data_IF_833598843563
#
_entry.id   IF_833598843563
#
_cell.length_a   1.000
_cell.length_b   1.000
_cell.length_c   1.000
_cell.angle_alpha   90.00
_cell.angle_beta   90.00
_cell.angle_gamma   90.00
#
_symmetry.space_group_name_H-M   'P 1'
#
loop_
_entity.id
_entity.type
_entity.pdbx_description
1 polymer ?
#
# COMPACT_ATOMS: atom_id res chain seq x y z
N UNK A 1 -20.73 17.42 -47.36
CA UNK A 1 -20.77 15.69 -46.43
C UNK A 1 -19.51 14.63 -46.24
N UNK A 2 -18.36 15.07 -46.80
CA UNK A 2 -17.11 14.64 -46.17
C UNK A 2 -16.58 15.21 -44.89
N UNK A 3 -16.49 16.02 -44.60
CA UNK A 3 -15.60 17.18 -43.14
C UNK A 3 -16.97 16.51 -42.13
N UNK A 4 -18.21 16.21 -41.85
CA UNK A 4 -18.91 15.93 -41.02
C UNK A 4 -18.41 14.49 -40.72
N UNK A 5 -17.90 13.86 -41.54
CA UNK A 5 -17.69 12.45 -41.65
C UNK A 5 -16.82 12.00 -41.15
N UNK A 6 -15.58 12.43 -41.54
CA UNK A 6 -14.26 12.72 -40.99
C UNK A 6 -14.25 13.16 -39.79
N UNK A 7 -14.89 13.82 -39.05
CA UNK A 7 -15.11 14.09 -38.23
C UNK A 7 -15.12 13.21 -36.79
N UNK A 8 -16.47 12.52 -36.97
CA UNK A 8 -17.17 11.78 -36.30
C UNK A 8 -15.97 10.13 -36.41
N UNK A 9 -15.31 10.06 -37.66
CA UNK A 9 -14.13 9.30 -37.94
C UNK A 9 -13.01 9.07 -36.55
N UNK A 10 -12.20 10.55 -36.75
CA UNK A 10 -11.41 11.08 -35.69
C UNK A 10 -11.73 10.66 -34.26
N UNK A 11 -13.02 11.15 -33.63
CA UNK A 11 -13.44 11.23 -32.71
C UNK A 11 -13.85 9.81 -32.27
N UNK A 12 -13.86 8.78 -33.25
CA UNK A 12 -14.25 7.38 -33.49
C UNK A 12 -12.55 6.35 -33.08
N UNK A 13 -11.84 7.17 -33.70
CA UNK A 13 -10.17 6.99 -33.37
C UNK A 13 -10.20 7.46 -31.90
N UNK A 14 -10.32 8.42 -31.66
CA UNK A 14 -9.89 8.91 -30.53
C UNK A 14 -10.08 7.88 -29.04
N UNK A 15 -11.81 7.69 -29.48
CA UNK A 15 -12.11 6.85 -28.36
C UNK A 15 -12.01 5.19 -28.32
N UNK A 16 -11.50 4.91 -29.08
CA UNK A 16 -11.00 3.61 -29.56
C UNK A 16 -10.02 3.72 -29.00
N UNK A 17 -8.89 4.23 -29.45
CA UNK A 17 -7.43 4.63 -28.91
C UNK A 17 -7.05 4.71 -27.18
N UNK A 18 -8.22 5.59 -26.71
CA UNK A 18 -8.50 5.80 -25.69
C UNK A 18 -8.55 4.57 -24.67
N UNK A 19 -9.73 3.91 -25.15
CA UNK A 19 -10.45 2.67 -24.91
C UNK A 19 -9.19 1.77 -24.89
N UNK A 20 -8.23 1.76 -25.61
CA UNK A 20 -7.31 0.35 -25.98
C UNK A 20 -6.31 0.92 -24.70
N UNK A 21 -6.32 1.61 -24.65
CA UNK A 21 -4.96 2.66 -23.91
C UNK A 21 -5.39 2.15 -21.82
N UNK A 22 -6.96 2.02 -22.00
CA UNK A 22 -7.69 1.81 -20.55
C UNK A 22 -7.51 0.59 -20.01
N UNK A 23 -7.72 -0.16 -21.15
CA UNK A 23 -7.63 -1.66 -21.38
C UNK A 23 -6.38 -2.24 -20.91
N UNK A 24 -5.21 -1.51 -21.76
CA UNK A 24 -3.68 -2.42 -22.04
C UNK A 24 -3.27 -1.90 -21.07
N UNK A 25 -2.78 -0.67 -20.47
CA UNK A 25 -2.10 -0.39 -19.90
C UNK A 25 -2.73 0.58 -18.20
N UNK A 26 -4.01 1.18 -18.67
CA UNK A 26 -4.28 1.61 -17.09
C UNK A 26 -5.18 0.31 -16.52
N UNK A 27 -5.70 -0.35 -16.82
CA UNK A 27 -6.53 -1.37 -15.91
C UNK A 27 -4.97 -2.31 -15.17
N UNK A 28 -4.31 -2.65 -15.94
CA UNK A 28 -3.09 -4.03 -15.47
C UNK A 28 -2.36 -3.11 -14.43
N UNK A 29 -1.68 -1.85 -14.93
CA UNK A 29 -1.04 -0.99 -14.52
C UNK A 29 -1.58 -0.57 -12.44
N UNK A 30 -2.93 -0.66 -12.99
CA UNK A 30 -3.80 -0.06 -11.54
C UNK A 30 -4.12 -1.07 -10.86
N UNK A 31 -3.83 -2.37 -11.11
CA UNK A 31 -3.94 -4.14 -10.65
C UNK A 31 -2.65 -4.68 -9.89
N UNK A 32 -1.38 -4.09 -10.69
CA UNK A 32 0.08 -4.28 -10.01
C UNK A 32 0.16 -3.12 -8.81
N UNK A 33 -0.35 -1.55 -8.87
CA UNK A 33 0.18 -0.55 -7.95
C UNK A 33 -0.72 -1.38 -6.27
N UNK A 34 -2.03 -1.50 -7.08
CA UNK A 34 -2.71 -2.17 -5.66
C UNK A 34 -2.29 -3.45 -4.98
N UNK A 35 -1.97 -4.26 -5.78
CA UNK A 35 -1.14 -5.04 -4.80
C UNK A 35 0.48 -4.97 -4.78
N UNK A 36 1.48 -4.41 -5.07
CA UNK A 36 2.43 -3.73 -4.71
C UNK A 36 1.85 -2.62 -2.78
N UNK A 37 0.73 -1.48 -3.16
CA UNK A 37 0.33 -1.14 -2.08
C UNK A 37 -0.27 -2.30 -0.82
N UNK A 38 -0.96 -3.53 -0.76
CA UNK A 38 -1.01 -4.12 -0.69
C UNK A 38 -0.34 -4.53 0.14
N UNK A 39 1.03 -5.37 -0.35
CA UNK A 39 2.14 -5.89 0.08
C UNK A 39 3.16 -4.65 1.12
N UNK A 40 3.34 -3.68 0.26
CA UNK A 40 3.90 -2.35 1.58
C UNK A 40 3.59 -1.98 2.89
N UNK A 41 1.46 -2.16 2.53
CA UNK A 41 0.71 -1.91 4.41
C UNK A 41 1.11 -3.20 4.71
N UNK A 42 0.64 -4.46 4.47
CA UNK A 42 1.22 -5.70 5.09
C UNK A 42 2.90 -5.46 5.95
N UNK A 43 3.60 -4.88 5.07
CA UNK A 43 5.51 -5.35 5.65
C UNK A 43 4.69 -3.99 6.45
N UNK A 44 4.27 -2.78 6.43
CA UNK A 44 4.44 -1.94 8.00
C UNK A 44 3.48 -2.33 8.69
N UNK A 45 2.53 -2.68 9.03
CA UNK A 45 1.99 -3.14 10.05
C UNK A 45 2.85 -4.52 10.76
N UNK A 46 3.04 -5.14 10.13
CA UNK A 46 4.25 -6.10 10.47
C UNK A 46 5.35 -5.65 10.79
N UNK A 47 6.15 -4.54 10.99
CA UNK A 47 6.74 -3.61 11.55
C UNK A 47 6.69 -2.56 12.75
N UNK A 48 5.27 -2.17 12.45
CA UNK A 48 4.82 -1.54 13.88
C UNK A 48 3.99 -2.56 15.13
N UNK A 49 3.44 -3.50 14.56
CA UNK A 49 3.41 -5.11 15.55
C UNK A 49 4.79 -5.62 16.14
N UNK A 50 5.64 -5.65 15.51
CA UNK A 50 7.11 -6.04 15.99
C UNK A 50 7.47 -5.43 16.77
N UNK A 51 7.74 -3.98 16.37
CA UNK A 51 8.04 -2.77 17.46
C UNK A 51 7.21 -2.88 18.72
N UNK A 52 6.12 -3.03 18.51
CA UNK A 52 5.27 -2.74 19.90
C UNK A 52 5.47 -3.99 20.93
N UNK A 53 5.67 -5.66 19.97
CA UNK A 53 6.16 -6.48 20.97
C UNK A 53 7.57 -6.27 21.66
N UNK A 54 8.54 -6.10 21.09
CA UNK A 54 9.76 -5.30 21.09
C UNK A 54 9.72 -4.66 22.56
N UNK A 55 9.05 -3.20 22.60
CA UNK A 55 9.39 -2.52 23.23
C UNK A 55 8.09 -3.19 24.82
N UNK A 56 7.19 -3.51 24.31
CA UNK A 56 6.53 -4.37 25.50
C UNK A 56 7.65 -4.86 26.40
N UNK A 57 8.59 -6.16 25.46
CA UNK A 57 9.51 -6.93 26.43
C UNK A 57 10.04 -6.66 27.28
N UNK A 58 11.18 -5.31 26.78
CA UNK A 58 11.83 -4.33 27.13
C UNK A 58 11.29 -3.85 28.20
N UNK A 59 9.76 -3.66 28.27
CA UNK A 59 9.43 -3.05 29.54
C UNK A 59 8.93 -3.51 30.52
N UNK A 60 8.88 -4.88 30.22
CA UNK A 60 8.61 -6.50 31.10
C UNK A 60 9.70 -6.57 31.95
N UNK A 61 11.36 -6.52 31.13
CA UNK A 61 12.31 -6.69 31.51
C UNK A 61 12.68 -6.23 32.83
N UNK A 62 12.46 -4.64 32.27
CA UNK A 62 12.52 -3.41 33.54
C UNK A 62 12.38 -3.33 33.99
N UNK A 63 10.89 -3.56 34.02
CA UNK A 63 10.07 -3.70 35.69
C UNK A 63 10.33 -4.95 36.40
N UNK A 64 10.71 -6.24 36.37
CA UNK A 64 10.86 -7.05 36.79
C UNK A 64 12.43 -6.62 37.38
N UNK A 65 13.56 -6.65 37.08
CA UNK A 65 14.75 -5.87 37.11
C UNK A 65 14.60 -4.81 38.21
N UNK A 66 13.98 -4.00 38.59
CA UNK A 66 13.37 -2.81 39.18
C UNK A 66 12.82 -3.65 40.31
N UNK A 67 11.51 -4.95 40.31
CA UNK A 67 11.03 -5.11 41.63
C UNK A 67 11.88 -5.71 41.83
N UNK A 68 13.26 -6.92 41.61
CA UNK A 68 13.99 -7.24 42.24
C UNK A 68 14.75 -6.36 42.74
N UNK A 69 15.47 -4.83 42.99
CA UNK A 69 16.16 -4.22 43.39
C UNK A 69 15.09 -3.80 44.61
N UNK A 70 14.17 -3.07 44.24
CA UNK A 70 13.15 -2.93 45.45
C UNK A 70 13.06 -3.87 46.75
N UNK A 71 13.07 -5.33 46.11
CA UNK A 71 13.27 -5.95 47.33
C UNK A 71 14.27 -6.42 47.94
N UNK A 72 15.05 -6.18 47.30
CA UNK A 72 16.29 -6.45 47.67
C UNK A 72 17.37 -5.33 48.83
N UNK A 73 16.33 -3.97 48.75
CA UNK A 73 16.91 -2.87 49.17
C UNK A 73 15.59 -2.38 50.48
N UNK A 74 14.51 -3.44 50.28
CA UNK A 74 14.23 -3.86 52.02
C UNK A 74 14.69 -4.89 52.88
#
# INVERSE_FOLDING_TARGET
>A
MMITRGFSLTNFAIGTSALCFQIFVLYPWHQQLDDDFKELKKEHLRVLHGGEKARMAELKEIREGLSILNKKST
#
